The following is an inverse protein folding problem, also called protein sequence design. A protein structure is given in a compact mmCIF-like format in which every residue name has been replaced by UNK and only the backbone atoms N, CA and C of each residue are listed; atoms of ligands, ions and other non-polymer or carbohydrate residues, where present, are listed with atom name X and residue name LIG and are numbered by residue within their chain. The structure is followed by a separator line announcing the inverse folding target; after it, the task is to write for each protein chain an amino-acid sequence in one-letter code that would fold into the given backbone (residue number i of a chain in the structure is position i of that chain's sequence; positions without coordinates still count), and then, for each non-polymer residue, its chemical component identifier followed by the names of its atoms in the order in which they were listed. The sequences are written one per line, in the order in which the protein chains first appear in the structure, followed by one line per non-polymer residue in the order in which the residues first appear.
data_IF_348207358039
#
_entry.id   IF_348207358039
#
_cell.length_a   1.000
_cell.length_b   1.000
_cell.length_c   1.000
_cell.angle_alpha   90.00
_cell.angle_beta   90.00
_cell.angle_gamma   90.00
#
_symmetry.space_group_name_H-M   'P 1'
#
loop_
_entity.id
_entity.type
_entity.pdbx_description
1 polymer ?
#
# COMPACT_ATOMS: atom_id res chain seq x y z
N UNK A 1 -7.01 -13.57 -11.13
CA UNK A 1 -8.39 -13.19 -10.20
C UNK A 1 -8.35 -11.22 -10.22
N UNK A 2 -6.96 -11.09 -9.79
CA UNK A 2 -7.09 -9.72 -9.78
C UNK A 2 -7.68 -8.89 -10.93
N UNK A 3 -7.41 -8.90 -12.41
CA UNK A 3 -7.95 -7.76 -13.08
C UNK A 3 -9.26 -7.80 -12.82
N UNK A 4 -10.27 -8.62 -12.41
CA UNK A 4 -11.87 -7.99 -11.99
C UNK A 4 -11.41 -7.52 -10.84
N UNK A 5 -10.99 -7.91 -9.65
CA UNK A 5 -11.06 -6.69 -8.26
C UNK A 5 -11.01 -5.65 -8.55
N UNK A 6 -9.57 -4.66 -9.63
CA UNK A 6 -9.26 -3.89 -9.97
C UNK A 6 -9.80 -2.80 -10.30
N UNK A 7 -10.56 -3.69 -11.38
CA UNK A 7 -12.03 -2.61 -12.02
C UNK A 7 -13.11 -2.30 -11.27
N UNK A 8 -14.05 -3.32 -10.64
CA UNK A 8 -14.79 -2.69 -9.27
C UNK A 8 -14.33 -1.97 -8.59
N UNK A 9 -13.02 -2.07 -8.29
CA UNK A 9 -12.86 -1.04 -7.34
C UNK A 9 -12.75 0.31 -7.58
N UNK A 10 -12.21 0.18 -9.19
CA UNK A 10 -11.88 1.94 -9.69
C UNK A 10 -12.93 2.42 -10.46
N UNK A 11 -13.93 1.44 -10.50
CA UNK A 11 -15.76 2.26 -10.51
C UNK A 11 -16.36 2.84 -9.41
N UNK A 12 -15.73 2.37 -8.37
CA UNK A 12 -16.28 2.46 -7.28
C UNK A 12 -15.33 3.65 -6.34
N UNK A 13 -13.88 3.91 -6.82
CA UNK A 13 -13.10 5.03 -6.45
C UNK A 13 -13.72 6.24 -7.22
N UNK A 14 -13.77 6.29 -8.75
CA UNK A 14 -14.44 6.81 -9.42
C UNK A 14 -16.10 7.90 -9.29
N UNK A 15 -16.96 6.70 -9.14
CA UNK A 15 -18.23 6.82 -8.07
C UNK A 15 -18.17 8.49 -6.97
N UNK A 16 -17.17 7.77 -6.19
CA UNK A 16 -16.51 8.84 -5.30
C UNK A 16 -16.52 10.16 -5.35
N UNK A 17 -15.49 9.61 -6.64
CA UNK A 17 -14.63 10.99 -7.08
C UNK A 17 -15.52 12.14 -7.19
N UNK A 18 -16.37 11.78 -8.75
CA UNK A 18 -17.66 12.19 -8.96
C UNK A 18 -18.59 13.05 -8.35
N UNK A 19 -19.19 11.77 -6.99
CA UNK A 19 -19.78 12.66 -6.21
C UNK A 19 -19.54 13.84 -5.47
N UNK A 20 -18.10 13.67 -4.73
CA UNK A 20 -16.88 14.39 -4.36
C UNK A 20 -16.93 16.39 -5.62
N UNK A 21 -16.53 16.23 -6.70
CA UNK A 21 -16.78 17.26 -7.06
C UNK A 21 -18.21 17.64 -7.49
N UNK A 22 -19.07 16.60 -7.85
CA UNK A 22 -20.17 17.33 -7.75
C UNK A 22 -21.07 18.28 -6.00
N UNK A 23 -20.60 17.69 -5.49
CA UNK A 23 -21.07 17.95 -3.81
C UNK A 23 -20.43 19.64 -3.72
N UNK A 24 -18.63 19.22 -4.20
CA UNK A 24 -18.16 20.76 -3.92
C UNK A 24 -18.67 21.37 -5.16
N UNK A 25 -19.08 21.57 -6.17
CA UNK A 25 -19.62 22.49 -7.47
C UNK A 25 -20.89 23.20 -6.74
N UNK A 26 -21.91 22.33 -5.73
CA UNK A 26 -23.09 22.78 -5.39
C UNK A 26 -23.13 23.50 -4.56
N UNK A 27 -21.92 23.31 -3.03
CA UNK A 27 -21.68 24.31 -2.47
C UNK A 27 -20.76 25.33 -2.88
N UNK A 28 -20.09 25.20 -3.47
CA UNK A 28 -19.35 26.41 -4.50
C UNK A 28 -20.51 27.41 -4.67
N UNK A 29 -21.47 27.24 -5.63
CA UNK A 29 -22.69 27.63 -5.77
C UNK A 29 -23.45 28.42 -4.62
N UNK A 30 -24.12 27.48 -4.08
CA UNK A 30 -24.30 27.89 -2.52
C UNK A 30 -23.94 29.14 -1.62
N UNK A 31 -22.62 28.38 -1.59
CA UNK A 31 -21.88 29.86 -1.00
C UNK A 31 -21.28 30.82 -1.95
N UNK A 32 -21.36 31.56 -2.92
CA UNK A 32 -21.39 32.58 -3.52
C UNK A 32 -19.43 31.82 -3.92
N UNK A 33 -18.98 31.20 -3.98
CA UNK A 33 -17.07 31.19 -4.38
C UNK A 33 -16.84 29.84 -5.24
N UNK A 34 -17.71 30.12 -5.92
CA UNK A 34 -17.66 29.47 -7.67
C UNK A 34 -16.63 29.41 -8.33
N UNK A 35 -16.25 30.62 -7.67
CA UNK A 35 -14.78 31.11 -8.85
C UNK A 35 -13.22 30.45 -7.94
N UNK A 36 -13.65 30.02 -7.19
CA UNK A 36 -12.62 29.96 -6.18
C UNK A 36 -12.59 27.79 -6.14
N UNK A 37 -13.58 27.69 -6.41
CA UNK A 37 -13.99 26.24 -6.41
C UNK A 37 -13.35 25.53 -7.77
N UNK A 38 -13.49 26.63 -8.70
CA UNK A 38 -12.99 25.95 -10.34
C UNK A 38 -11.45 26.23 -10.15
N UNK A 39 -11.00 27.39 -9.66
CA UNK A 39 -9.67 27.63 -9.22
C UNK A 39 -9.47 26.01 -8.85
N UNK A 40 -9.25 25.41 -7.96
CA UNK A 40 -9.05 24.45 -7.37
C UNK A 40 -8.88 23.41 -7.74
N UNK A 41 -9.95 23.16 -9.08
CA UNK A 41 -10.19 22.23 -9.99
C UNK A 41 -9.28 22.21 -11.11
N UNK A 42 -8.91 23.21 -11.94
CA UNK A 42 -8.15 23.33 -12.56
C UNK A 42 -6.87 23.50 -12.19
N UNK A 43 -6.78 23.47 -11.36
CA UNK A 43 -5.06 23.50 -10.06
C UNK A 43 -4.73 22.15 -9.89
N UNK A 44 -5.82 21.55 -9.75
CA UNK A 44 -5.60 19.77 -9.64
C UNK A 44 -5.33 19.09 -10.64
N UNK A 45 -5.93 19.70 -11.88
CA UNK A 45 -5.82 18.70 -13.08
C UNK A 45 -4.64 19.12 -13.66
N UNK A 46 -4.28 20.64 -13.77
CA UNK A 46 -2.90 20.96 -14.10
C UNK A 46 -1.93 20.48 -13.12
N UNK A 47 -1.83 20.46 -11.84
CA UNK A 47 -0.63 19.43 -10.79
C UNK A 47 -0.56 18.24 -11.40
N UNK A 48 -2.31 17.54 -11.69
CA UNK A 48 -2.05 15.76 -12.44
C UNK A 48 -1.37 15.87 -13.53
N UNK A 49 -1.44 16.44 -14.36
CA UNK A 49 -1.36 16.25 -15.99
C UNK A 49 0.71 16.44 -15.59
N UNK A 50 0.53 17.52 -14.81
CA UNK A 50 2.02 17.77 -15.06
C UNK A 50 3.09 17.23 -14.25
N UNK A 51 2.84 16.09 -12.92
CA UNK A 51 3.31 15.49 -12.29
C UNK A 51 3.71 13.98 -12.52
N UNK A 52 2.21 13.73 -13.47
CA UNK A 52 1.93 12.68 -14.28
C UNK A 52 3.17 11.69 -15.17
N UNK A 53 3.50 12.55 -16.26
CA UNK A 53 4.77 12.21 -16.93
C UNK A 53 6.17 12.41 -16.07
N UNK A 54 6.22 12.80 -15.15
CA UNK A 54 7.66 13.43 -14.10
C UNK A 54 7.35 11.63 -13.33
N UNK A 55 6.46 11.02 -13.17
CA UNK A 55 6.44 10.01 -12.28
C UNK A 55 6.07 8.67 -13.39
N UNK A 56 5.68 8.32 -14.16
CA UNK A 56 5.39 7.67 -15.32
C UNK A 56 6.91 7.67 -15.65
N UNK A 57 7.83 8.81 -15.70
CA UNK A 57 9.08 8.72 -16.52
C UNK A 57 9.89 8.21 -15.17
N UNK A 58 10.02 8.74 -14.07
CA UNK A 58 10.69 7.70 -12.96
C UNK A 58 10.20 6.59 -12.70
N UNK A 59 9.25 5.95 -12.79
CA UNK A 59 9.05 4.82 -12.26
C UNK A 59 9.84 3.41 -13.67
N UNK A 60 9.37 4.43 -14.83
CA UNK A 60 10.16 3.14 -15.90
C UNK A 60 11.64 3.46 -15.96
N UNK A 61 11.98 4.59 -15.48
CA UNK A 61 13.69 4.87 -15.99
C UNK A 61 14.69 4.80 -14.56
N UNK A 62 14.31 4.97 -13.03
CA UNK A 62 15.03 4.62 -11.73
C UNK A 62 15.49 3.69 -11.51
N UNK A 63 14.68 2.46 -11.80
CA UNK A 63 14.78 1.16 -11.30
C UNK A 63 15.82 0.68 -11.91
N UNK A 64 16.01 1.18 -13.59
CA UNK A 64 17.25 0.60 -14.58
C UNK A 64 18.38 1.44 -13.84
N UNK A 65 18.31 2.82 -13.29
CA UNK A 65 19.31 3.53 -13.23
C UNK A 65 20.01 2.99 -11.83
N UNK A 66 18.68 2.80 -10.86
CA UNK A 66 19.67 2.13 -9.83
C UNK A 66 19.88 0.55 -9.89
N UNK A 67 19.82 -0.24 -11.27
CA UNK A 67 19.91 -1.31 -11.24
C UNK A 67 18.95 -2.17 -10.44
N UNK A 68 17.99 -2.00 -10.16
CA UNK A 68 17.69 -2.98 -9.58
C UNK A 68 15.94 -3.01 -9.82
N UNK A 69 15.61 -3.16 -11.17
CA UNK A 69 14.43 -3.48 -11.74
C UNK A 69 13.36 -4.21 -11.17
N UNK A 70 12.44 -3.81 -10.24
CA UNK A 70 11.26 -4.68 -9.58
C UNK A 70 10.42 -5.01 -10.95
N UNK A 71 10.42 -6.44 -11.38
CA UNK A 71 9.26 -7.01 -11.86
C UNK A 71 8.06 -7.36 -11.44
N UNK A 72 6.47 -6.55 -11.54
CA UNK A 72 5.55 -7.03 -11.39
C UNK A 72 5.29 -8.13 -12.15
N UNK A 73 4.20 -9.08 -11.53
CA UNK A 73 4.01 -10.68 -12.20
C UNK A 73 3.34 -10.47 -13.33
N UNK A 74 2.36 -8.77 -13.11
CA UNK A 74 1.46 -8.28 -14.00
C UNK A 74 2.13 -7.71 -15.52
N UNK A 75 3.65 -7.29 -15.41
CA UNK A 75 4.39 -7.17 -16.73
C UNK A 75 4.38 -7.91 -18.00
N UNK A 76 3.43 -8.40 -18.45
CA UNK A 76 2.98 -8.96 -19.89
C UNK A 76 2.76 -7.66 -20.18
N UNK A 77 3.60 -7.36 -21.24
CA UNK A 77 2.99 -6.19 -21.60
C UNK A 77 2.06 -6.52 -22.87
N UNK A 78 0.95 -5.54 -23.19
CA UNK A 78 0.05 -5.48 -23.84
C UNK A 78 0.40 -4.86 -24.88
N UNK A 79 0.25 -5.26 -26.31
CA UNK A 79 0.27 -4.81 -27.57
C UNK A 79 -1.01 -3.50 -27.63
N UNK A 80 -0.84 -2.45 -29.06
CA UNK A 80 -2.26 -1.70 -28.75
C UNK A 80 -3.23 -2.29 -29.08
N UNK A 81 -3.33 -3.60 -29.87
CA UNK A 81 -4.32 -4.11 -30.10
C UNK A 81 -5.14 -5.41 -28.97
N UNK A 82 -4.29 -5.21 -27.62
CA UNK A 82 -4.63 -5.74 -26.84
C UNK A 82 -3.93 -7.58 -26.56
N UNK A 83 -3.54 -7.74 -27.34
CA UNK A 83 -2.84 -9.14 -27.89
C UNK A 83 -1.69 -9.25 -26.68
N UNK A 84 -1.54 -10.12 -25.44
CA UNK A 84 -0.42 -10.01 -24.54
C UNK A 84 0.99 -10.45 -25.31
N UNK A 85 1.72 -9.69 -25.02
CA UNK A 85 2.92 -10.10 -25.22
C UNK A 85 3.76 -11.52 -24.58
N UNK A 86 2.96 -12.88 -25.20
CA UNK A 86 3.82 -14.33 -24.49
C UNK A 86 4.57 -14.62 -24.77
N UNK A 87 5.66 -13.91 -25.97
CA UNK A 87 6.77 -14.60 -26.19
C UNK A 87 8.23 -13.78 -26.14
N UNK A 88 8.56 -12.58 -25.36
CA UNK A 88 9.66 -11.74 -25.43
C UNK A 88 10.15 -11.51 -23.98
N UNK A 89 9.46 -11.65 -22.66
CA UNK A 89 9.71 -11.48 -21.46
C UNK A 89 10.01 -12.86 -21.08
N UNK A 90 9.28 -13.86 -21.16
CA UNK A 90 9.77 -15.05 -21.02
C UNK A 90 11.51 -15.41 -21.77
N UNK A 91 11.34 -15.67 -22.21
CA UNK A 91 12.48 -15.78 -23.12
C UNK A 91 13.84 -15.22 -22.75
N UNK A 92 13.78 -13.93 -22.35
CA UNK A 92 14.75 -12.50 -21.81
C UNK A 92 15.15 -13.31 -20.43
N UNK A 93 13.79 -13.72 -19.53
CA UNK A 93 14.27 -13.72 -18.04
C UNK A 93 14.39 -15.39 -17.41
N UNK A 94 13.88 -16.23 -18.19
CA UNK A 94 14.12 -17.65 -17.93
C UNK A 94 15.67 -18.07 -17.49
N UNK A 95 16.56 -17.53 -18.13
CA UNK A 95 17.83 -17.84 -17.85
C UNK A 95 18.62 -17.24 -17.04
N UNK A 96 18.08 -16.23 -16.27
CA UNK A 96 18.85 -15.20 -15.36
C UNK A 96 18.80 -15.49 -13.89
N UNK A 97 17.53 -15.25 -13.39
CA UNK A 97 16.93 -15.84 -12.31
C UNK A 97 15.21 -16.54 -11.65
N UNK A 98 15.73 -17.55 -10.90
CA UNK A 98 15.17 -18.51 -10.44
C UNK A 98 14.17 -18.03 -9.40
N UNK A 99 13.10 -17.68 -9.32
CA UNK A 99 11.91 -17.46 -8.34
C UNK A 99 12.74 -17.86 -7.07
N UNK A 100 12.90 -16.95 -5.76
CA UNK A 100 13.75 -17.36 -4.89
C UNK A 100 12.34 -18.24 -3.85
N UNK A 101 12.62 -19.45 -3.81
CA UNK A 101 11.85 -20.54 -3.16
C UNK A 101 12.62 -20.62 -1.70
N UNK A 102 11.85 -20.39 -0.70
CA UNK A 102 11.68 -20.58 1.02
C UNK A 102 11.57 -22.04 1.23
N UNK A 103 11.92 -22.79 2.10
CA UNK A 103 11.53 -24.09 2.50
C UNK A 103 11.25 -23.51 3.63
N UNK A 104 10.37 -23.90 4.98
CA UNK A 104 10.05 -23.63 6.16
C UNK A 104 9.52 -24.91 6.50
N UNK A 105 10.61 -25.76 7.17
CA UNK A 105 9.96 -27.12 7.60
C UNK A 105 8.88 -26.96 8.47
N UNK A 106 8.16 -27.75 8.14
CA UNK A 106 6.73 -28.37 9.11
C UNK A 106 7.65 -28.97 10.45
N UNK A 107 7.42 -27.69 11.95
CA UNK A 107 7.97 -28.24 13.02
C UNK A 107 6.99 -28.91 13.79
N UNK A 108 7.67 -30.97 13.82
CA UNK A 108 6.93 -31.38 14.92
C UNK A 108 7.18 -31.35 16.61
N UNK A 109 8.57 -30.90 16.57
CA UNK A 109 9.28 -30.47 17.38
C UNK A 109 9.94 -29.12 17.73
N UNK A 110 9.61 -28.80 19.00
CA UNK A 110 10.64 -26.94 19.45
C UNK A 110 11.73 -27.60 19.25
N UNK A 111 12.70 -26.84 18.01
CA UNK A 111 13.56 -26.15 18.86
C UNK A 111 14.16 -25.30 19.05
N UNK A 112 14.80 -25.25 19.95
CA UNK A 112 15.57 -23.83 20.88
C UNK A 112 16.15 -23.18 19.86
N UNK A 113 16.03 -22.10 19.67
CA UNK A 113 16.84 -20.70 18.42
C UNK A 113 17.59 -19.98 19.95
N UNK A 114 18.72 -20.99 19.04
CA UNK A 114 19.60 -19.99 20.31
C UNK A 114 20.55 -19.05 19.66
N UNK A 115 19.91 -17.83 18.83
CA UNK A 115 19.89 -16.48 18.75
C UNK A 115 19.25 -15.39 19.96
N UNK A 116 20.69 -14.88 20.15
CA UNK A 116 20.56 -13.62 21.35
C UNK A 116 19.71 -12.43 20.72
N UNK A 117 19.86 -12.60 19.45
CA UNK A 117 19.07 -11.18 18.72
C UNK A 117 17.28 -10.56 18.73
N UNK A 118 17.24 -9.65 19.02
CA UNK A 118 16.11 -9.18 19.17
C UNK A 118 15.07 -9.82 18.29
N UNK A 119 15.58 -10.06 16.92
CA UNK A 119 14.35 -10.09 15.54
C UNK A 119 14.57 -12.31 15.96
N UNK A 120 15.27 -13.11 16.46
CA UNK A 120 15.57 -13.98 16.61
C UNK A 120 14.56 -14.59 17.94
N UNK A 121 14.09 -13.58 19.15
CA UNK A 121 13.38 -13.70 19.80
C UNK A 121 11.68 -13.67 19.35
N UNK A 122 11.62 -12.95 18.82
CA UNK A 122 10.26 -12.17 17.78
C UNK A 122 9.74 -13.48 16.75
N UNK A 123 10.72 -14.07 16.19
CA UNK A 123 10.57 -15.72 15.20
C UNK A 123 10.36 -16.89 16.22
N UNK A 124 11.09 -16.73 17.06
CA UNK A 124 10.89 -18.04 18.12
C UNK A 124 9.75 -17.82 18.94
N UNK A 125 9.26 -16.62 19.22
CA UNK A 125 8.04 -16.76 19.62
C UNK A 125 6.20 -16.50 18.74
N UNK A 126 6.62 -16.55 17.41
CA UNK A 126 5.90 -16.77 16.19
C UNK A 126 6.12 -18.50 16.25
N UNK A 127 6.66 -19.12 16.23
CA UNK A 127 7.11 -20.34 16.09
C UNK A 127 6.87 -21.33 17.19
N UNK A 128 6.49 -20.76 17.93
CA UNK A 128 5.71 -21.79 18.93
C UNK A 128 4.24 -22.55 19.01
N UNK A 129 3.63 -21.71 18.11
CA UNK A 129 2.08 -22.44 18.06
C UNK A 129 1.28 -22.25 16.58
N UNK A 130 1.58 -23.45 16.61
CA UNK A 130 0.75 -24.42 15.47
C UNK A 130 -1.00 -23.73 15.58
N UNK A 131 -1.50 -23.60 16.24
CA UNK A 131 -2.82 -22.83 16.59
C UNK A 131 -2.94 -21.80 16.16
N UNK A 132 -2.05 -20.99 16.06
CA UNK A 132 -2.01 -19.45 15.90
C UNK A 132 -1.97 -19.79 14.34
N UNK A 133 -1.48 -20.46 13.72
CA UNK A 133 -1.32 -20.95 11.95
C UNK A 133 -2.44 -21.18 11.64
N UNK A 134 -3.06 -22.09 12.10
CA UNK A 134 -4.47 -22.12 11.81
C UNK A 134 -5.24 -21.19 12.23
N UNK A 135 -5.41 -20.71 12.64
CA UNK A 135 -5.91 -18.95 13.08
C UNK A 135 -6.21 -18.11 12.25
N UNK A 136 -4.80 -18.11 11.29
CA UNK A 136 -4.46 -17.33 10.62
C UNK A 136 -4.40 -17.55 9.44
N UNK A 137 -4.76 -18.89 8.77
CA UNK A 137 -5.06 -19.61 7.27
C UNK A 137 -3.92 -19.67 6.83
N UNK A 138 -2.96 -19.97 7.40
CA UNK A 138 -1.21 -20.16 7.06
C UNK A 138 -0.54 -19.07 6.81
N UNK A 139 -0.75 -17.91 6.95
CA UNK A 139 -0.62 -16.13 6.99
C UNK A 139 0.85 -16.38 7.83
N UNK A 140 1.10 -17.18 9.41
CA UNK A 140 1.98 -16.85 9.65
C UNK A 140 3.56 -17.46 9.45
N UNK A 141 3.68 -18.97 8.45
CA UNK A 141 4.20 -19.17 7.82
C UNK A 141 4.59 -18.45 6.52
N UNK A 142 3.98 -17.45 5.89
CA UNK A 142 4.30 -16.79 5.11
C UNK A 142 5.08 -15.73 5.64
N UNK A 143 4.48 -15.45 6.46
CA UNK A 143 5.26 -14.03 7.15
C UNK A 143 6.55 -14.34 7.58
N UNK A 144 6.96 -15.40 7.92
CA UNK A 144 8.45 -16.05 8.48
C UNK A 144 9.00 -16.39 6.90
N UNK A 145 8.78 -16.63 5.98
CA UNK A 145 9.38 -16.86 4.81
C UNK A 145 10.04 -15.44 3.99
N UNK A 146 8.78 -14.48 3.97
CA UNK A 146 9.38 -13.15 3.98
C UNK A 146 10.13 -12.45 5.13
N UNK A 147 9.99 -12.07 6.75
CA UNK A 147 11.18 -11.67 7.16
C UNK A 147 12.73 -12.80 7.35
N UNK A 148 12.46 -14.01 6.58
CA UNK A 148 13.66 -14.30 6.33
C UNK A 148 14.70 -14.16 5.50
N UNK A 149 13.94 -13.55 4.33
CA UNK A 149 14.41 -12.79 3.24
C UNK A 149 14.65 -11.56 2.95
N UNK A 150 14.33 -10.51 4.20
CA UNK A 150 14.54 -9.42 4.38
C UNK A 150 16.30 -8.72 4.08
N UNK A 151 16.20 -7.64 3.29
CA UNK A 151 17.46 -7.33 3.07
C UNK A 151 17.03 -5.44 3.27
N UNK A 152 18.51 -5.04 2.54
CA UNK A 152 18.73 -3.37 2.66
C UNK A 152 18.05 -2.82 1.55
N UNK A 153 18.34 -3.38 0.19
CA UNK A 153 17.85 -2.85 -1.14
C UNK A 153 16.83 -3.29 -1.86
N UNK A 154 15.65 -4.37 -1.54
CA UNK A 154 14.55 -4.99 -1.89
C UNK A 154 14.85 -5.59 -2.14
N UNK A 155 13.77 -6.85 -3.09
CA UNK A 155 13.61 -8.08 -4.38
C UNK A 155 13.37 -7.75 -5.29
N UNK A 156 14.02 -7.76 -6.45
CA UNK A 156 13.51 -7.59 -7.79
C UNK A 156 12.29 -8.22 -8.80
N UNK A 157 11.67 -9.29 -7.28
CA UNK A 157 10.08 -10.13 -7.71
C UNK A 157 9.51 -9.54 -6.28
N UNK A 158 8.29 -9.51 -6.64
CA UNK A 158 7.70 -9.29 -5.37
C UNK A 158 6.85 -10.60 -4.69
N UNK A 159 6.81 -11.48 -5.50
CA UNK A 159 6.48 -13.24 -4.99
C UNK A 159 7.66 -13.87 -4.39
N UNK A 160 6.95 -15.01 -3.34
CA UNK A 160 8.07 -15.85 -3.23
C UNK A 160 6.98 -17.02 -3.41
N UNK A 161 8.10 -18.26 -3.58
CA UNK A 161 7.77 -19.46 -3.26
C UNK A 161 8.02 -20.27 -1.80
N UNK A 162 7.21 -20.24 -1.30
CA UNK A 162 7.02 -21.32 -0.06
C UNK A 162 6.39 -22.35 -0.15
N UNK A 163 7.13 -23.31 0.74
CA UNK A 163 7.19 -24.73 0.68
C UNK A 163 6.74 -25.35 -0.68
N UNK A 164 7.33 -24.98 -1.98
CA UNK A 164 6.86 -25.54 -3.44
C UNK A 164 5.44 -24.71 -4.17
N UNK A 165 4.87 -23.81 -3.15
CA UNK A 165 3.56 -23.11 -3.21
C UNK A 165 4.09 -21.48 -3.65
N UNK A 166 3.77 -21.11 -4.75
CA UNK A 166 4.01 -20.01 -5.44
C UNK A 166 2.97 -18.62 -4.20
N UNK A 167 3.37 -17.95 -3.55
CA UNK A 167 2.83 -16.97 -3.03
C UNK A 167 3.23 -15.53 -3.72
N UNK A 168 1.69 -14.92 -4.00
CA UNK A 168 1.84 -13.54 -4.64
C UNK A 168 2.60 -12.23 -3.57
N UNK A 169 2.19 -12.36 -2.49
CA UNK A 169 2.49 -11.21 -1.31
C UNK A 169 2.25 -11.94 -0.39
N UNK A 170 2.97 -11.00 0.78
CA UNK A 170 2.92 -11.70 1.78
C UNK A 170 2.00 -10.64 2.94
N UNK A 171 0.81 -10.83 2.88
CA UNK A 171 -0.20 -10.84 3.32
C UNK A 171 -0.14 -9.51 4.37
N UNK A 172 0.99 -8.41 4.08
CA UNK A 172 1.02 -7.31 4.99
C UNK A 172 1.90 -6.62 4.72
N UNK A 173 1.23 -5.22 4.61
CA UNK A 173 2.05 -4.07 3.66
C UNK A 173 3.79 -3.89 3.93
N UNK A 174 3.62 -4.28 5.66
CA UNK A 174 4.88 -3.77 6.11
C UNK A 174 5.82 -4.46 5.60
N UNK A 175 5.95 -5.82 5.73
CA UNK A 175 6.51 -7.05 5.22
C UNK A 175 6.54 -7.08 3.41
N UNK A 176 5.90 -6.71 3.07
CA UNK A 176 5.80 -6.43 1.39
C UNK A 176 7.10 -5.09 1.18
N UNK A 177 6.60 -4.23 2.07
CA UNK A 177 7.32 -2.70 1.26
C UNK A 177 8.99 -3.24 1.85
N UNK A 178 9.06 -3.94 2.94
CA UNK A 178 10.23 -4.37 3.19
C UNK A 178 10.99 -5.48 2.24
N UNK A 179 10.35 -6.00 2.20
CA UNK A 179 10.61 -6.88 1.02
C UNK A 179 10.98 -6.91 -0.44
N UNK A 180 10.35 -5.47 -1.05
CA UNK A 180 10.09 -5.25 -2.44
C UNK A 180 10.86 -3.85 -2.49
N UNK A 181 11.17 -2.83 -1.71
CA UNK A 181 11.86 -2.15 -1.28
C UNK A 181 12.68 -1.94 -0.56
N UNK A 182 13.15 -2.67 0.07
CA UNK A 182 13.70 -2.39 1.58
C UNK A 182 13.67 -2.44 2.73
N UNK A 183 14.47 -2.68 3.50
CA UNK A 183 13.96 -2.09 5.30
C UNK A 183 13.85 -0.63 5.23
N UNK A 184 14.61 0.09 4.42
CA UNK A 184 14.75 1.55 4.76
C UNK A 184 13.30 2.18 4.46
N UNK A 185 12.65 1.34 3.03
CA UNK A 185 11.54 2.15 2.61
C UNK A 185 10.57 1.37 3.81
N UNK A 186 10.37 0.21 4.40
CA UNK A 186 9.27 -0.31 5.08
C UNK A 186 9.51 1.04 6.31
N UNK A 187 10.42 1.39 7.05
CA UNK A 187 10.97 2.70 7.78
C UNK A 187 10.33 3.24 7.67
N UNK A 188 10.58 4.47 6.39
CA UNK A 188 9.69 5.72 5.72
C UNK A 188 8.23 5.46 5.66
N UNK A 189 7.83 4.28 5.31
CA UNK A 189 6.09 3.85 5.51
C UNK A 189 5.78 3.68 6.63
N UNK A 190 6.12 3.12 7.87
CA UNK A 190 6.21 3.46 9.04
C UNK A 190 6.17 4.86 9.32
N UNK A 191 7.30 6.15 9.02
CA UNK A 191 7.04 7.24 9.55
C UNK A 191 5.92 7.52 9.07
N UNK A 192 5.40 8.12 7.80
CA UNK A 192 4.18 8.15 7.15
C UNK A 192 2.83 7.84 8.33
N UNK A 193 2.77 6.59 7.91
CA UNK A 193 1.66 5.85 8.88
C UNK A 193 1.63 6.59 10.08
N UNK A 194 2.78 6.02 11.01
CA UNK A 194 2.16 7.04 12.29
C UNK A 194 2.24 8.54 12.62
N UNK A 195 2.57 9.15 11.66
CA UNK A 195 2.38 11.21 11.60
C UNK A 195 0.81 10.98 10.93
N UNK A 196 0.34 10.03 9.94
CA UNK A 196 -1.07 10.10 9.58
C UNK A 196 -1.67 10.05 11.06
N UNK A 197 -1.41 9.02 11.59
CA UNK A 197 -2.35 8.66 12.90
C UNK A 197 -2.38 9.94 13.85
N UNK A 198 -1.19 10.32 13.94
CA UNK A 198 -1.29 11.85 15.03
C UNK A 198 -1.68 12.68 14.50
N UNK A 199 -1.62 13.36 13.52
CA UNK A 199 -2.74 13.82 12.52
C UNK A 199 -3.92 14.14 12.75
N UNK A 200 -4.38 12.76 12.24
CA UNK A 200 -5.78 12.45 12.88
C UNK A 200 -6.36 12.73 13.71
N UNK A 201 -5.50 12.32 15.09
CA UNK A 201 -6.23 12.52 16.33
C UNK A 201 -5.90 14.04 16.77
N UNK A 202 -4.77 14.75 16.18
CA UNK A 202 -5.23 16.05 16.34
C UNK A 202 -5.78 17.09 15.67
N UNK A 203 -6.67 16.22 14.36
CA UNK A 203 -7.95 16.77 13.60
C UNK A 203 -9.22 16.42 14.87
N UNK A 204 -9.08 15.46 15.07
CA UNK A 204 -10.41 15.10 16.33
C UNK A 204 -10.17 15.84 17.42
N UNK A 205 -9.26 16.21 17.96
CA UNK A 205 -9.28 17.32 19.35
C UNK A 205 -9.46 18.46 19.00
N UNK A 206 -8.94 19.05 17.78
CA UNK A 206 -9.53 20.53 16.97
C UNK A 206 -10.96 20.67 17.05
N UNK A 207 -11.76 19.46 16.29
CA UNK A 207 -12.76 19.93 15.20
C UNK A 207 -14.07 18.96 16.45
N UNK A 208 -13.56 18.19 17.14
CA UNK A 208 -14.70 17.75 17.72
C UNK A 208 -16.00 18.64 18.50
N UNK A 209 -15.52 19.58 18.91
CA UNK A 209 -16.71 20.74 19.63
C UNK A 209 -17.42 20.83 18.31
N UNK A 210 -17.03 21.32 17.18
CA UNK A 210 -18.20 21.41 15.70
C UNK A 210 -18.86 20.99 15.48
N UNK A 211 -18.08 19.30 14.90
CA UNK A 211 -18.87 18.46 14.16
C UNK A 211 -18.11 16.86 14.76
N UNK A 212 -18.54 16.39 15.87
CA UNK A 212 -17.93 15.02 16.64
C UNK A 212 -17.87 13.94 15.11
N UNK A 213 -18.91 13.65 14.54
CA UNK A 213 -19.65 12.58 13.90
C UNK A 213 -18.14 12.95 12.47
N UNK A 214 -18.03 13.74 11.92
CA UNK A 214 -17.24 14.21 11.02
C UNK A 214 -15.98 14.28 11.21
N UNK A 215 -15.55 15.04 12.38
CA UNK A 215 -14.18 14.62 13.01
C UNK A 215 -13.66 13.26 13.33
N UNK A 216 -14.58 12.61 13.66
CA UNK A 216 -13.98 10.81 14.09
C UNK A 216 -13.76 10.17 12.98
N UNK A 217 -14.34 10.89 11.80
CA UNK A 217 -14.01 9.96 10.31
C UNK A 217 -13.07 9.61 9.65
N UNK A 218 -12.24 10.70 10.10
CA UNK A 218 -10.41 10.99 10.08
C UNK A 218 -10.06 10.21 10.38
N UNK A 219 -9.79 10.19 11.46
CA UNK A 219 -8.95 8.71 12.43
C UNK A 219 -9.40 7.84 12.80
N UNK A 220 -10.84 7.54 12.16
CA UNK A 220 -11.33 6.19 11.84
C UNK A 220 -10.70 5.58 10.56
N UNK A 221 -10.51 6.33 9.61
CA UNK A 221 -10.01 5.60 8.58
C UNK A 221 -8.70 5.15 8.39
N UNK A 222 -7.45 6.29 9.33
CA UNK A 222 -6.34 6.67 9.27
C UNK A 222 -6.22 4.93 10.37
N UNK A 223 -6.96 4.72 11.11
CA UNK A 223 -6.41 3.68 11.98
C UNK A 223 -7.18 2.46 11.58
N UNK A 224 -8.00 2.03 10.98
CA UNK A 224 -9.20 1.25 10.07
C UNK A 224 -8.18 0.62 9.46
N UNK A 225 -7.44 1.76 8.22
CA UNK A 225 -6.35 1.40 7.15
C UNK A 225 -4.80 0.87 8.15
N UNK A 226 -4.72 1.42 8.86
CA UNK A 226 -3.04 1.11 9.58
C UNK A 226 -3.57 -0.79 9.86
N UNK A 227 -4.44 -0.97 10.40
CA UNK A 227 -5.35 -2.11 11.05
C UNK A 227 -5.44 -3.24 9.79
N UNK A 228 -5.94 -2.57 8.26
CA UNK A 228 -6.11 -3.29 7.57
C UNK A 228 -4.78 -3.44 7.12
N UNK A 229 -4.14 -2.24 6.91
CA UNK A 229 -2.62 -3.09 5.87
C UNK A 229 -1.71 -3.97 6.76
N UNK A 230 -2.04 -5.09 8.09
CA UNK A 230 -1.51 -5.83 9.01
C UNK A 230 -1.59 -6.50 8.60
N UNK A 231 -2.98 -6.73 8.11
CA UNK A 231 -3.81 -7.78 7.77
C UNK A 231 -3.90 -8.51 6.13
N UNK A 232 -3.39 -7.15 5.04
CA UNK A 232 -3.83 -7.89 3.81
C UNK A 232 -2.66 -6.73 3.13
N UNK A 233 -2.53 -6.67 1.79
CA UNK A 233 -1.89 -6.20 1.24
C UNK A 233 -2.46 -5.14 0.16
N UNK A 234 -2.75 -3.50 0.76
CA UNK A 234 -3.32 -2.71 0.72
C UNK A 234 -2.47 -1.55 -0.10
N UNK A 235 -1.39 -2.27 -1.35
CA UNK A 235 -0.67 -1.64 -1.69
C UNK A 235 -0.97 0.23 -2.58
N UNK A 236 -1.82 -0.49 -3.36
CA UNK A 236 -2.22 0.71 -4.53
C UNK A 236 -3.45 1.35 -4.23
N UNK A 237 -3.16 2.62 -3.86
CA UNK A 237 -4.47 3.64 -4.03
C UNK A 237 -5.59 3.44 -4.71
N UNK A 238 -5.91 2.85 -5.70
CA UNK A 238 -6.87 2.71 -6.72
C UNK A 238 -7.16 1.29 -6.68
N UNK A 239 -6.65 0.12 -6.28
CA UNK A 239 -7.14 -0.93 -6.70
C UNK A 239 -8.02 -1.27 -5.13
N UNK A 240 -7.64 -1.06 -3.98
CA UNK A 240 -8.10 -0.88 -3.03
C UNK A 240 -9.35 0.10 -2.08
N UNK A 241 -10.17 0.36 -2.08
CA UNK A 241 -11.49 1.38 -1.35
C UNK A 241 -10.74 1.81 -0.07
N UNK A 242 -10.07 1.21 0.99
CA UNK A 242 -9.85 1.30 2.10
C UNK A 242 -7.80 2.59 1.93
N UNK A 243 -7.64 1.77 1.17
CA UNK A 243 -5.94 2.69 0.89
C UNK A 243 -6.78 3.91 -0.21
N UNK A 244 -7.51 4.04 -0.78
CA UNK A 244 -8.29 5.38 -1.76
C UNK A 244 -8.85 6.19 -0.59
N UNK A 245 -9.21 5.75 0.27
CA UNK A 245 -10.14 6.65 1.29
C UNK A 245 -9.02 7.07 2.39
N UNK A 246 -7.87 6.11 2.45
CA UNK A 246 -6.61 6.85 3.87
C UNK A 246 -6.14 7.83 3.14
N UNK A 247 -5.79 7.79 1.45
CA UNK A 247 -4.87 8.98 1.11
C UNK A 247 -5.74 10.52 0.08
N UNK A 248 -7.18 9.80 0.39
CA UNK A 248 -8.09 11.13 0.12
C UNK A 248 -8.17 11.93 1.68
N UNK A 249 -8.27 11.15 2.43
CA UNK A 249 -8.51 11.62 3.55
C UNK A 249 -7.48 12.48 4.10
N UNK A 250 -6.13 12.45 3.45
CA UNK A 250 -4.94 13.68 3.87
C UNK A 250 -5.46 14.77 3.34
N UNK A 251 -5.62 15.28 2.40
CA UNK A 251 -6.80 16.65 1.86
C UNK A 251 -7.06 17.60 3.06
N UNK A 252 -7.79 16.73 3.89
CA UNK A 252 -8.34 17.42 5.22
C UNK A 252 -7.45 17.63 6.17
N UNK A 253 -6.49 16.18 6.22
CA UNK A 253 -5.47 16.64 7.20
C UNK A 253 -4.28 17.88 7.80
N UNK A 254 -4.39 18.47 6.32
CA UNK A 254 -3.34 19.42 5.96
C UNK A 254 -4.31 21.10 5.50
N UNK A 255 -5.24 21.03 5.82
CA UNK A 255 -5.98 21.77 5.93
C UNK A 255 -5.65 23.03 6.73
N UNK A 256 -5.07 24.05 6.56
CA UNK A 256 -4.83 24.50 8.07
C UNK A 256 -5.98 25.73 8.17
N UNK A 257 -6.77 25.96 7.07
CA UNK A 257 -8.08 26.72 7.53
C UNK A 257 -8.78 26.59 8.61
N UNK A 258 -9.01 25.56 9.08
CA UNK A 258 -9.70 24.84 10.38
C UNK A 258 -8.85 24.99 11.49
N UNK A 259 -7.46 25.30 11.81
CA UNK A 259 -7.09 26.14 12.91
C UNK A 259 -7.48 27.42 13.16
N UNK A 260 -7.19 28.41 11.98
CA UNK A 260 -7.15 29.77 11.73
C UNK A 260 -8.84 30.48 12.17
N UNK A 261 -9.63 29.35 11.65
CA UNK A 261 -11.16 29.50 12.67
C UNK A 261 -11.20 29.09 14.26
N UNK A 262 -10.66 28.87 14.60
CA UNK A 262 -10.57 28.30 16.35
C UNK A 262 -10.03 29.28 17.62
N UNK A 263 -9.17 30.22 16.52
CA UNK A 263 -8.88 31.65 17.12
C UNK A 263 -10.08 32.36 16.84
#
# INVERSE_FOLDING_TARGET
MSVSQARTAMLAVSGILILWIILRICRGKASHKWKETIKGIVLLTVITVVCYPVFFAGVRHLPNIVGHPILFEEDVLYLSNGEKIEGIGEKIVAESDAIESVQIPEIKEKKEFKDNSIIGRLIASLDGNSTLNKISNGRITIYKAYLKKLNWKGHRRITLTVNGKKVAHAHNNWLQFAYTYGVPAMFLYLIITILSVIRSIQFYWTNRRRNATYAFLIPAICVGFVIATMTECLFLPFEVFPAFMYWFAFGDLFDNTLAETAE
#
